data_IF_226386355225
#
_entry.id   IF_226386355225
#
_cell.length_a   1.000
_cell.length_b   1.000
_cell.length_c   1.000
_cell.angle_alpha   90.00
_cell.angle_beta   90.00
_cell.angle_gamma   90.00
#
_symmetry.space_group_name_H-M   'P 1'
#
loop_
_entity.id
_entity.type
_entity.pdbx_description
1 polymer ?
#
# COMPACT_ATOMS: atom_id res chain seq x y z
N UNK A 1 -7.13 2.79 17.92
CA UNK A 1 -8.46 2.21 17.77
C UNK A 1 -8.27 1.50 16.16
N UNK A 2 -8.64 0.53 16.76
CA UNK A 2 -8.29 -0.30 15.62
C UNK A 2 -9.32 -0.63 14.43
N UNK A 3 -8.87 0.32 13.64
CA UNK A 3 -10.13 0.75 11.93
C UNK A 3 -9.87 -0.75 11.32
N UNK A 4 -9.50 -1.55 11.22
CA UNK A 4 -9.20 -2.92 10.83
C UNK A 4 -10.92 -3.86 11.13
N UNK A 5 -11.13 -3.48 13.08
CA UNK A 5 -12.31 -3.90 13.13
C UNK A 5 -13.33 -3.24 12.26
N UNK A 6 -13.41 -2.22 11.43
CA UNK A 6 -14.50 -1.86 10.88
C UNK A 6 -14.62 -2.86 9.74
N UNK A 7 -13.83 -3.38 9.20
CA UNK A 7 -13.96 -4.68 7.89
C UNK A 7 -13.94 -5.67 8.87
N UNK A 8 -15.28 -5.72 9.05
CA UNK A 8 -15.94 -7.13 9.64
C UNK A 8 -15.75 -8.30 9.01
N UNK A 9 -15.78 -8.35 7.71
CA UNK A 9 -15.13 -9.66 6.86
C UNK A 9 -14.11 -9.41 6.19
N UNK A 10 -13.36 -11.01 6.30
CA UNK A 10 -12.09 -11.15 5.89
C UNK A 10 -12.15 -10.79 4.51
N UNK A 11 -12.87 -11.27 3.57
CA UNK A 11 -12.87 -11.17 2.30
C UNK A 11 -13.13 -9.84 1.55
N UNK A 12 -14.29 -9.00 2.40
CA UNK A 12 -13.86 -7.25 1.98
C UNK A 12 -13.10 -7.11 2.54
N UNK A 13 -12.15 -6.72 3.90
CA UNK A 13 -10.84 -6.38 3.91
C UNK A 13 -9.78 -6.36 2.83
N UNK A 14 -9.27 -8.04 2.34
CA UNK A 14 -8.56 -8.42 1.35
C UNK A 14 -9.04 -7.92 -0.29
N UNK A 15 -10.49 -7.86 -0.24
CA UNK A 15 -10.68 -7.35 -1.88
C UNK A 15 -10.39 -5.71 -1.85
N UNK A 16 -10.82 -4.89 -0.59
CA UNK A 16 -10.45 -3.40 -0.71
C UNK A 16 -9.03 -3.42 -0.83
N UNK A 17 -8.26 -4.01 -0.15
CA UNK A 17 -6.75 -4.01 -0.34
C UNK A 17 -6.15 -3.96 -1.36
N UNK A 18 -7.07 -5.33 -2.16
CA UNK A 18 -6.14 -5.53 -3.48
C UNK A 18 -6.83 -4.21 -4.37
N UNK A 19 -8.20 -4.03 -4.34
CA UNK A 19 -8.99 -2.55 -5.27
C UNK A 19 -7.88 -1.28 -5.06
N UNK A 20 -7.91 -1.08 -3.74
CA UNK A 20 -7.72 0.32 -3.12
C UNK A 20 -6.23 0.59 -3.34
N UNK A 21 -5.43 -0.11 -3.66
CA UNK A 21 -3.81 -0.63 -4.15
C UNK A 21 -3.68 -0.65 -5.50
N UNK A 22 -4.70 -1.10 -6.33
CA UNK A 22 -4.24 -1.02 -7.60
C UNK A 22 -5.70 -0.36 -8.12
N UNK A 23 -6.23 0.85 -8.14
CA UNK A 23 -7.28 1.30 -8.65
C UNK A 23 -7.88 1.32 -9.79
N UNK A 24 -6.79 0.77 -11.00
CA UNK A 24 -7.13 1.03 -12.14
C UNK A 24 -7.44 -0.42 -12.87
N UNK A 25 -7.09 -0.91 -11.79
CA UNK A 25 -7.21 -3.05 -12.53
C UNK A 25 -8.81 -3.18 -12.07
N UNK A 26 -9.08 -4.32 -13.35
CA UNK A 26 -10.05 -4.98 -12.99
C UNK A 26 -9.97 -6.39 -12.89
N UNK A 27 -10.58 -7.38 -12.22
CA UNK A 27 -10.55 -8.88 -12.14
C UNK A 27 -11.76 -9.51 -11.97
N UNK A 28 -11.75 -10.38 -12.97
CA UNK A 28 -12.68 -11.60 -13.11
C UNK A 28 -12.68 -12.74 -11.81
N UNK A 29 -14.05 -13.50 -11.38
CA UNK A 29 -13.98 -14.31 -9.57
C UNK A 29 -12.59 -15.59 -9.69
N UNK A 30 -12.47 -15.96 -10.89
CA UNK A 30 -11.29 -16.75 -10.47
C UNK A 30 -9.98 -16.42 -10.88
N UNK A 31 -9.65 -15.49 -10.93
CA UNK A 31 -8.47 -14.57 -10.64
C UNK A 31 -8.42 -14.14 -9.14
N UNK A 32 -9.56 -13.27 -9.21
CA UNK A 32 -9.88 -13.16 -7.33
C UNK A 32 -9.34 -14.35 -6.66
N UNK A 33 -9.93 -15.83 -6.77
CA UNK A 33 -10.57 -16.58 -6.21
C UNK A 33 -8.29 -16.99 -5.79
N UNK A 34 -7.44 -16.89 -7.07
CA UNK A 34 -6.16 -17.62 -6.94
C UNK A 34 -5.14 -16.28 -6.25
N UNK A 35 -5.58 -15.18 -6.63
CA UNK A 35 -5.31 -14.16 -5.94
C UNK A 35 -5.09 -13.66 -4.37
N UNK A 36 -6.41 -14.07 -4.10
CA UNK A 36 -6.70 -13.87 -2.08
C UNK A 36 -6.71 -15.59 -1.56
N UNK A 37 -6.65 -16.25 -2.34
CA UNK A 37 -6.83 -17.46 -1.82
C UNK A 37 -8.22 -17.55 -0.85
N UNK A 38 -8.75 -17.42 -1.67
CA UNK A 38 -10.79 -17.18 -0.98
C UNK A 38 -11.50 -17.93 -2.01
N UNK A 39 -12.37 -18.72 -1.14
CA UNK A 39 -13.45 -19.34 -2.09
C UNK A 39 -14.14 -18.86 -3.13
N UNK A 40 -13.93 -18.56 -4.48
CA UNK A 40 -15.53 -18.14 -5.23
C UNK A 40 -16.55 -17.35 -4.60
N UNK A 41 -17.44 -18.27 -3.94
CA UNK A 41 -18.40 -18.19 -3.75
C UNK A 41 -18.27 -16.90 -2.35
N UNK A 42 -17.68 -16.67 -1.39
CA UNK A 42 -17.26 -15.85 -0.90
C UNK A 42 -16.90 -14.73 -1.02
N UNK A 43 -16.10 -14.90 -2.25
CA UNK A 43 -15.69 -13.72 -2.93
C UNK A 43 -16.82 -12.88 -3.91
N UNK A 44 -17.64 -13.80 -4.62
CA UNK A 44 -19.07 -13.67 -5.11
C UNK A 44 -19.97 -12.74 -4.49
N UNK A 45 -20.12 -13.20 -3.16
CA UNK A 45 -21.48 -12.98 -2.43
C UNK A 45 -21.06 -11.39 -1.65
N UNK A 46 -19.32 -11.14 -1.69
CA UNK A 46 -19.10 -9.92 -0.93
C UNK A 46 -19.27 -8.59 -2.34
N UNK A 47 -18.57 -8.99 -3.05
CA UNK A 47 -18.89 -8.32 -4.55
C UNK A 47 -20.60 -7.79 -5.20
N UNK A 48 -21.12 -8.39 -4.70
CA UNK A 48 -22.59 -8.53 -4.79
C UNK A 48 -23.02 -7.35 -4.18
N UNK A 49 -23.11 -7.47 -2.95
CA UNK A 49 -23.05 -6.49 -1.37
C UNK A 49 -22.30 -5.16 -2.28
N UNK A 50 -21.20 -5.08 -2.31
CA UNK A 50 -20.28 -4.06 -2.39
C UNK A 50 -20.80 -2.91 -4.19
N UNK A 51 -21.35 -3.96 -4.85
CA UNK A 51 -21.79 -3.38 -6.66
C UNK A 51 -23.37 -2.57 -6.07
N UNK A 52 -24.25 -3.61 -4.75
CA UNK A 52 -25.26 -2.73 -4.37
C UNK A 52 -25.32 -1.26 -3.75
N UNK A 53 -24.05 -1.53 -2.88
CA UNK A 53 -23.37 -0.20 -2.57
C UNK A 53 -22.50 1.08 -2.99
N UNK A 54 -22.80 0.76 -4.30
CA UNK A 54 -22.38 1.31 -5.61
C UNK A 54 -20.95 1.58 -5.72
N UNK A 55 -20.32 1.15 -4.52
CA UNK A 55 -18.47 0.65 -4.64
C UNK A 55 -17.76 0.00 -5.77
N UNK A 56 -19.04 -0.60 -5.77
CA UNK A 56 -18.17 -1.83 -6.85
C UNK A 56 -19.01 -1.48 -8.20
N UNK A 57 -18.03 -1.84 -9.52
CA UNK A 57 -18.76 -1.75 -10.97
C UNK A 57 -18.62 -3.37 -11.66
N UNK A 58 -19.28 -3.75 -12.02
CA UNK A 58 -19.16 -4.92 -13.13
C UNK A 58 -19.07 -4.86 -14.93
N UNK A 59 -18.14 -5.60 -15.51
CA UNK A 59 -18.08 -5.64 -17.33
C UNK A 59 -18.13 -6.87 -17.19
N UNK A 60 -19.15 -6.67 -18.20
CA UNK A 60 -19.22 -8.02 -19.36
C UNK A 60 -17.83 -8.18 -20.14
N UNK A 61 -17.16 -9.01 -20.38
CA UNK A 61 -16.45 -9.33 -21.69
C UNK A 61 -16.00 -10.72 -22.01
N UNK A 62 -16.86 -10.86 -23.05
CA UNK A 62 -16.71 -12.06 -23.95
C UNK A 62 -17.89 -13.16 -22.29
N UNK A 63 -17.29 -13.91 -22.02
CA UNK A 63 -18.08 -14.87 -21.12
C UNK A 63 -18.07 -14.81 -19.54
N UNK A 64 -16.63 -13.76 -19.54
CA UNK A 64 -16.22 -13.48 -17.66
C UNK A 64 -16.80 -12.25 -17.61
N UNK A 65 -17.42 -12.04 -16.05
CA UNK A 65 -17.74 -10.68 -15.74
C UNK A 65 -16.57 -10.51 -14.85
N UNK A 66 -15.51 -9.33 -15.07
CA UNK A 66 -15.13 -8.29 -14.27
C UNK A 66 -15.73 -7.10 -13.59
N UNK A 67 -14.93 -7.18 -12.44
CA UNK A 67 -15.13 -6.64 -11.22
C UNK A 67 -13.95 -5.12 -10.90
N UNK A 68 -14.69 -4.21 -10.97
CA UNK A 68 -13.68 -2.61 -11.09
C UNK A 68 -13.94 -1.65 -9.85
N UNK A 69 -13.32 -0.72 -9.05
CA UNK A 69 -13.99 0.00 -8.18
C UNK A 69 -14.78 1.10 -9.17
N UNK A 70 -15.34 1.63 -8.50
CA UNK A 70 -16.36 2.74 -9.37
C UNK A 70 -15.81 3.88 -8.68
N UNK A 71 -14.96 4.80 -9.32
CA UNK A 71 -13.90 5.69 -8.93
C UNK A 71 -14.74 7.29 -8.76
N UNK A 72 -15.92 6.82 -9.75
CA UNK A 72 -17.35 7.90 -9.32
C UNK A 72 -18.14 7.82 -7.74
N UNK A 73 -17.87 6.89 -6.70
CA UNK A 73 -18.32 6.89 -5.76
C UNK A 73 -18.38 7.70 -4.89
N UNK A 74 -19.14 8.67 -4.39
CA UNK A 74 -19.28 9.72 -3.70
C UNK A 74 -18.08 9.66 -2.20
N UNK A 75 -17.82 8.57 -1.74
CA UNK A 75 -17.03 8.66 -0.92
C UNK A 75 -15.52 7.61 -1.15
N UNK A 76 -15.33 7.59 -2.38
CA UNK A 76 -14.08 6.75 -3.30
C UNK A 76 -12.75 7.25 -2.30
N UNK A 77 -12.62 8.50 -2.02
CA UNK A 77 -11.15 9.24 -1.71
C UNK A 77 -11.08 8.95 -0.22
N UNK A 78 -12.03 9.06 0.72
CA UNK A 78 -11.93 8.57 1.96
C UNK A 78 -11.92 7.43 2.13
N UNK A 79 -12.65 6.48 1.34
CA UNK A 79 -12.08 5.00 2.14
C UNK A 79 -10.89 4.79 0.65
N UNK A 80 -10.31 5.14 -0.02
CA UNK A 80 -8.91 4.89 -0.26
C UNK A 80 -8.13 5.45 0.41
N UNK A 81 -8.25 6.76 1.35
CA UNK A 81 -7.14 7.36 2.62
C UNK A 81 -7.83 6.23 3.79
N UNK A 82 -8.65 5.87 4.27
CA UNK A 82 -8.98 4.49 5.00
C UNK A 82 -7.86 3.39 5.15
N UNK A 83 -8.43 2.75 4.28
CA UNK A 83 -7.86 1.65 2.97
C UNK A 83 -5.87 2.17 3.31
N UNK A 84 -5.35 2.77 2.40
CA UNK A 84 -4.12 3.20 2.67
C UNK A 84 -3.52 3.29 3.63
N UNK A 85 -4.08 4.01 4.93
CA UNK A 85 -3.75 4.04 6.34
C UNK A 85 -3.49 3.16 7.08
N UNK A 86 -4.67 2.08 6.91
CA UNK A 86 -5.05 0.95 7.45
C UNK A 86 -4.63 -0.80 7.47
N UNK A 87 -5.30 -0.90 6.30
CA UNK A 87 -5.07 -1.97 5.28
C UNK A 87 -3.89 -2.26 4.67
N UNK A 88 -4.00 -1.43 3.47
CA UNK A 88 -3.02 -0.96 2.58
C UNK A 88 -1.91 -0.70 2.83
N UNK A 89 -1.29 0.39 1.69
CA UNK A 89 0.14 0.50 1.75
C UNK A 89 1.24 0.95 3.03
N UNK A 90 0.90 2.25 3.02
CA UNK A 90 0.98 2.65 5.04
C UNK A 90 0.33 2.02 6.04
N UNK A 91 -0.32 0.83 6.08
CA UNK A 91 -0.87 0.86 7.41
C UNK A 91 0.25 -0.93 7.45
N UNK A 92 0.15 -1.60 6.44
CA UNK A 92 0.90 -2.93 6.18
C UNK A 92 2.52 -2.51 6.72
N UNK A 93 3.02 -1.61 5.60
CA UNK A 93 4.49 -0.96 6.15
C UNK A 93 4.70 -0.46 7.34
N UNK A 94 4.05 -0.07 8.00
CA UNK A 94 3.78 0.52 9.63
C UNK A 94 4.30 -1.04 10.38
N UNK A 95 2.69 -1.73 10.09
CA UNK A 95 3.06 -2.68 10.90
C UNK A 95 4.28 -3.58 10.45
N UNK A 96 4.52 -3.88 10.06
CA UNK A 96 5.75 -5.08 9.16
C UNK A 96 6.98 -4.30 9.81
N UNK A 97 7.36 -2.90 9.55
CA UNK A 97 8.54 -1.96 10.04
C UNK A 97 8.81 -2.15 11.29
N UNK A 98 7.75 -1.46 11.67
CA UNK A 98 7.73 -1.53 13.50
C UNK A 98 8.31 -2.61 13.86
N UNK A 99 8.41 -3.46 13.66
CA UNK A 99 8.61 -4.83 14.53
C UNK A 99 10.39 -5.44 13.86
N UNK A 100 10.92 -4.66 13.16
CA UNK A 100 12.60 -4.44 12.87
C UNK A 100 13.14 -3.79 13.91
N UNK A 101 13.64 -4.37 14.71
CA UNK A 101 14.35 -3.66 15.68
C UNK A 101 15.69 -2.45 14.93
N UNK A 102 16.11 -1.55 15.55
CA UNK A 102 17.25 -0.53 14.51
C UNK A 102 16.83 0.35 13.30
N UNK A 103 15.49 -0.46 12.97
CA UNK A 103 14.87 0.66 11.68
C UNK A 103 14.48 2.33 12.96
N UNK A 104 14.76 3.16 12.38
CA UNK A 104 14.53 4.46 13.20
C UNK A 104 13.35 5.08 12.66
N UNK A 105 13.59 5.65 11.05
CA UNK A 105 13.07 6.00 10.48
C UNK A 105 12.70 5.34 9.32
N UNK A 106 10.99 5.64 8.85
CA UNK A 106 10.84 4.90 7.47
C UNK A 106 9.61 6.01 6.91
N UNK A 107 9.80 6.23 5.75
CA UNK A 107 8.68 6.68 5.00
C UNK A 107 8.60 6.71 3.65
N UNK A 108 7.38 7.01 3.23
CA UNK A 108 7.40 6.76 1.74
C UNK A 108 7.46 8.32 1.24
N UNK A 109 7.79 8.32 -0.46
CA UNK A 109 7.93 9.35 -1.15
C UNK A 109 7.64 9.26 -2.35
N UNK A 110 7.90 9.95 -3.06
CA UNK A 110 7.82 9.70 -4.65
C UNK A 110 6.17 9.64 -4.79
N UNK A 111 5.41 9.27 -6.06
CA UNK A 111 4.26 9.32 -6.97
C UNK A 111 3.28 9.01 -5.64
N UNK A 112 3.34 7.92 -5.03
CA UNK A 112 2.27 7.58 -4.05
C UNK A 112 1.79 8.51 -2.94
N UNK A 113 3.21 9.81 -2.50
CA UNK A 113 2.97 10.98 -1.61
C UNK A 113 2.16 12.07 -2.25
N UNK A 114 2.41 12.20 -4.00
CA UNK A 114 2.12 13.25 -4.64
C UNK A 114 0.19 12.75 -5.15
N UNK A 115 -0.19 11.95 -4.77
CA UNK A 115 -1.34 11.26 -5.49
C UNK A 115 -1.01 11.36 -6.94
N UNK A 116 0.04 11.17 -7.32
CA UNK A 116 0.05 10.92 -9.00
C UNK A 116 0.59 9.37 -9.15
N UNK A 117 0.65 7.94 -8.22
CA UNK A 117 0.48 7.10 -8.37
C UNK A 117 -0.50 6.47 -9.32
N UNK A 118 -0.21 5.60 -10.71
CA UNK A 118 -0.95 4.79 -11.71
C UNK A 118 -0.66 3.31 -10.96
N UNK A 119 -1.56 2.70 -11.64
CA UNK A 119 -1.07 0.84 -11.75
C UNK A 119 -0.04 0.42 -11.56
N UNK A 120 0.65 1.43 -12.26
CA UNK A 120 2.24 0.53 -12.52
C UNK A 120 3.72 1.60 -11.74
N UNK A 121 2.85 2.40 -11.16
CA UNK A 121 4.01 3.01 -9.98
C UNK A 121 4.33 2.03 -8.49
N UNK A 122 5.73 2.26 -8.67
CA UNK A 122 6.30 1.33 -7.48
C UNK A 122 6.19 2.08 -6.38
N UNK A 123 6.46 1.51 -5.10
CA UNK A 123 6.18 2.30 -3.65
C UNK A 123 7.57 2.45 -3.19
N UNK A 124 7.74 3.92 -3.64
CA UNK A 124 9.26 4.38 -3.14
C UNK A 124 9.28 4.96 -1.56
N UNK A 125 10.05 3.39 -0.88
CA UNK A 125 10.08 4.04 0.99
C UNK A 125 12.02 3.82 1.02
N UNK A 126 12.21 4.94 1.84
CA UNK A 126 13.09 5.12 2.09
C UNK A 126 13.17 4.93 3.76
N UNK A 127 14.04 4.08 4.52
CA UNK A 127 14.76 3.77 5.18
C UNK A 127 15.91 3.77 6.47
N UNK A 128 15.71 4.41 7.67
CA UNK A 128 17.35 4.90 8.17
C UNK A 128 17.24 4.30 9.51
N UNK A 129 18.73 4.17 9.38
CA UNK A 129 18.68 2.84 10.93
C UNK A 129 20.04 1.82 10.82
N UNK A 130 20.25 1.30 11.99
CA UNK A 130 21.03 -0.27 11.80
C UNK A 130 20.24 -1.42 12.21
N UNK A 131 19.76 -2.06 11.68
CA UNK A 131 18.93 -3.10 11.08
C UNK A 131 19.90 -4.29 10.33
N UNK A 132 19.07 -5.64 11.04
CA UNK A 132 18.84 -7.03 10.02
C UNK A 132 18.53 -6.84 8.36
N UNK A 133 19.66 -6.50 7.44
CA UNK A 133 19.25 -6.18 5.89
C UNK A 133 18.42 -7.80 5.53
N UNK A 134 18.80 -8.82 6.00
CA UNK A 134 18.10 -10.19 5.43
C UNK A 134 16.52 -10.37 6.10
N UNK A 135 16.20 -9.80 7.26
CA UNK A 135 14.94 -9.61 7.93
C UNK A 135 14.26 -8.37 6.99
N UNK A 136 14.80 -7.25 6.78
CA UNK A 136 14.03 -6.16 5.70
C UNK A 136 13.77 -7.05 4.86
N UNK A 137 14.78 -7.55 3.89
CA UNK A 137 14.26 -8.37 2.25
C UNK A 137 13.32 -9.23 2.36
N UNK A 138 13.11 -10.19 3.66
CA UNK A 138 12.11 -11.28 3.57
C UNK A 138 10.99 -10.78 3.57
N UNK A 139 10.95 -9.43 4.73
CA UNK A 139 9.50 -8.61 4.71
C UNK A 139 8.88 -7.71 3.63
N UNK A 140 10.10 -6.91 3.48
CA UNK A 140 9.45 -6.70 1.73
C UNK A 140 9.14 -7.52 0.71
N UNK A 141 9.77 -8.63 0.65
CA UNK A 141 9.23 -10.05 -0.19
C UNK A 141 7.97 -10.19 -0.34
N UNK A 142 7.61 -10.27 0.82
CA UNK A 142 6.52 -11.04 1.59
C UNK A 142 5.14 -9.48 1.34
N UNK A 143 5.23 -8.16 1.33
CA UNK A 143 4.75 -7.27 1.02
C UNK A 143 4.26 -6.64 0.09
N UNK A 144 5.39 -7.35 -1.14
CA UNK A 144 5.15 -7.16 -2.50
C UNK A 144 4.01 -8.13 -2.79
N UNK A 145 3.97 -9.34 -2.53
CA UNK A 145 2.96 -10.15 -2.87
C UNK A 145 2.03 -9.84 -2.63
N UNK A 146 1.22 -9.27 -1.11
CA UNK A 146 0.25 -9.19 -0.31
C UNK A 146 -0.29 -7.99 -1.25
N UNK A 147 0.71 -6.51 -1.55
CA UNK A 147 0.06 -5.59 -2.17
C UNK A 147 0.03 -6.06 -3.65
N UNK A 148 0.17 -6.85 -4.41
CA UNK A 148 0.37 -6.76 -5.77
C UNK A 148 1.69 -5.74 -6.34
N UNK A 149 2.60 -5.18 -6.01
CA UNK A 149 3.03 -3.83 -6.41
C UNK A 149 4.88 -3.98 -5.72
N UNK A 150 5.77 -3.69 -6.77
CA UNK A 150 7.49 -3.69 -6.09
C UNK A 150 7.44 -2.23 -5.64
N UNK A 151 8.30 -2.48 -4.10
CA UNK A 151 8.78 -1.94 -3.09
C UNK A 151 10.17 -1.42 -3.58
N UNK A 152 10.25 -0.60 -4.08
CA UNK A 152 11.41 0.32 -4.40
C UNK A 152 12.22 1.01 -3.40
N UNK A 153 13.34 0.60 -2.41
CA UNK A 153 13.85 1.17 -1.18
C UNK A 153 15.25 1.53 -1.45
N UNK A 154 15.36 2.72 -0.76
CA UNK A 154 16.84 2.74 -0.27
C UNK A 154 16.67 2.48 1.78
N UNK A 155 18.38 2.37 1.69
CA UNK A 155 18.69 2.43 3.32
C UNK A 155 19.66 3.36 3.33
N UNK A 156 19.65 3.97 4.67
CA UNK A 156 20.84 5.05 4.77
C UNK A 156 20.94 4.79 6.40
N UNK A 157 22.56 4.85 6.93
CA UNK A 157 22.81 5.14 8.06
C UNK A 157 22.60 6.29 8.70
N UNK A 158 22.45 6.89 10.01
CA UNK A 158 22.32 8.05 10.62
C UNK A 158 23.24 8.98 9.71
N UNK A 159 24.44 8.45 10.49
CA UNK A 159 25.85 9.59 10.21
C UNK A 159 25.95 9.40 8.89
N UNK A 160 25.83 8.56 7.53
CA UNK A 160 25.34 8.50 6.17
C UNK A 160 24.73 9.41 5.65
N UNK A 161 23.39 9.72 6.14
CA UNK A 161 22.31 10.67 5.78
C UNK A 161 23.01 12.19 6.09
N UNK A 162 23.41 12.32 7.46
CA UNK A 162 24.09 13.46 7.51
C UNK A 162 25.31 13.85 6.73
N UNK A 163 25.97 12.89 6.43
CA UNK A 163 27.27 13.28 5.51
C UNK A 163 26.97 13.70 4.13
N UNK A 164 25.67 13.20 3.33
CA UNK A 164 25.29 13.28 2.56
C UNK A 164 24.45 14.89 2.25
N UNK A 165 23.87 15.11 3.41
CA UNK A 165 23.05 16.24 3.46
C UNK A 165 24.42 17.63 3.76
N UNK A 166 25.18 17.15 4.20
CA UNK A 166 26.64 18.22 4.17
C UNK A 166 27.17 18.57 3.24
N UNK A 167 27.28 17.72 2.22
CA UNK A 167 28.02 17.06 0.83
C UNK A 167 26.43 17.78 -0.15
N UNK A 168 25.68 17.80 0.21
CA UNK A 168 24.40 18.47 -0.45
C UNK A 168 24.31 17.77 -1.94
N UNK A 169 23.89 16.30 -1.56
CA UNK A 169 23.25 15.05 -2.50
C UNK A 169 22.22 15.86 -3.06
N UNK A 170 22.42 15.46 -4.40
CA UNK A 170 20.89 16.14 -4.94
C UNK A 170 19.57 15.57 -4.56
N UNK A 171 19.47 14.22 -4.62
CA UNK A 171 18.80 13.27 -3.98
C UNK A 171 18.40 13.59 -2.58
N UNK A 172 19.21 13.40 -1.63
CA UNK A 172 18.33 14.10 -0.41
C UNK A 172 17.80 15.07 -0.25
N UNK A 173 18.61 16.75 -1.10
CA UNK A 173 18.00 18.10 -0.69
C UNK A 173 16.63 17.71 -1.64
N UNK A 174 16.32 17.26 -2.47
CA UNK A 174 14.89 16.43 -3.59
C UNK A 174 14.09 16.21 -2.24
N UNK A 175 14.64 14.86 -1.38
CA UNK A 175 13.77 14.30 -0.24
C UNK A 175 13.21 15.15 0.63
N UNK A 176 14.10 16.18 0.84
CA UNK A 176 13.95 17.07 1.91
C UNK A 176 12.52 18.08 1.70
N UNK A 177 12.61 18.45 0.04
CA UNK A 177 11.41 19.47 -0.28
C UNK A 177 10.30 18.84 -1.09
N UNK A 178 9.82 17.58 -0.67
CA UNK A 178 8.60 16.89 -0.90
C UNK A 178 8.22 16.37 0.06
N UNK A 179 6.70 16.41 0.15
CA UNK A 179 6.23 15.06 1.19
C UNK A 179 6.27 14.37 1.23
N UNK A 180 5.87 13.71 2.53
CA UNK A 180 6.66 12.33 2.73
C UNK A 180 5.28 11.43 4.10
N UNK A 181 5.13 10.72 3.81
CA UNK A 181 4.14 9.77 4.20
C UNK A 181 4.39 8.67 5.15
N UNK A 182 4.95 9.52 6.73
CA UNK A 182 5.67 8.48 7.78
C UNK A 182 5.22 7.35 7.91
N UNK A 183 6.04 5.89 8.08
CA UNK A 183 5.52 4.56 8.36
C UNK A 183 6.18 4.00 9.90
N UNK A 184 7.62 4.33 10.20
CA UNK A 184 8.29 4.40 11.30
C UNK A 184 8.67 5.77 11.71
N UNK A 185 8.76 6.01 12.87
CA UNK A 185 8.79 7.49 13.10
C UNK A 185 8.27 9.15 12.52
N UNK A 186 9.15 10.39 12.73
CA UNK A 186 8.30 11.12 12.26
C UNK A 186 9.00 12.06 11.66
N UNK A 187 8.80 13.35 11.37
CA UNK A 187 9.20 14.29 10.68
C UNK A 187 10.55 14.95 11.69
N UNK A 188 10.30 15.09 12.73
CA UNK A 188 11.02 15.22 14.19
C UNK A 188 12.39 14.44 14.03
N UNK A 189 12.90 13.20 13.55
CA UNK A 189 13.39 12.37 13.82
C UNK A 189 13.92 12.05 12.54
N UNK A 190 13.95 12.82 11.49
CA UNK A 190 15.40 13.14 10.33
C UNK A 190 16.04 13.97 10.41
#
# INVERSE_FOLDING_TARGET
MDISKIFKSKTRKELFRLYFTNPDHEYYLRELERILNIPVSMIRKELIHLEEEGVFLFRRKGNLTYYLLNQSYPLFDELKSIVFKTIGVQGLLREVLSKIKGIEVAFIYGSFVKHEETAKSDIDLLIIGKFNDYRLLREINKLEKVLKREINYSIFRRDELKKKMEEKDPFVIDLRKHPKIFVVGGQNDL
#
